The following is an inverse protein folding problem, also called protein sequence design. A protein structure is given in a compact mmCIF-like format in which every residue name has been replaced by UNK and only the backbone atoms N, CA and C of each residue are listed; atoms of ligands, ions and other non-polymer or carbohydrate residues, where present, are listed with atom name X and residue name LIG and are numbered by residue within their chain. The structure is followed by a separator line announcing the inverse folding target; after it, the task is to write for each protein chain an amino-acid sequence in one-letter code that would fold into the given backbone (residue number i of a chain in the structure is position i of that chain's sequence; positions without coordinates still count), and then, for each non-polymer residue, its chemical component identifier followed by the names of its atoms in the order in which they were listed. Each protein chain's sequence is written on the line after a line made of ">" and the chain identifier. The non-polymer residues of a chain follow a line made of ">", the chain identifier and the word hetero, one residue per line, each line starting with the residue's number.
data_IF_792961881745
#
_entry.id   IF_792961881745
#
_cell.length_a   1.000
_cell.length_b   1.000
_cell.length_c   1.000
_cell.angle_alpha   90.00
_cell.angle_beta   90.00
_cell.angle_gamma   90.00
#
_symmetry.space_group_name_H-M   'P 1'
#
loop_
_entity.id
_entity.type
_entity.pdbx_description
1 polymer ?
#
# COMPACT_ATOMS: atom_id res chain seq x y z
N UNK A 1 -24.14 -10.35 10.65
CA UNK A 1 -22.42 -10.62 11.47
C UNK A 1 -21.51 -9.52 10.96
N UNK A 2 -20.88 -9.06 12.42
CA UNK A 2 -20.19 -7.40 11.89
C UNK A 2 -18.93 -7.74 11.62
N UNK A 3 -18.23 -7.61 11.24
CA UNK A 3 -16.47 -7.69 11.03
C UNK A 3 -16.10 -6.32 11.54
N UNK A 4 -15.08 -6.39 12.62
CA UNK A 4 -14.83 -4.93 12.99
C UNK A 4 -13.47 -5.47 12.59
N UNK A 5 -12.34 -4.13 11.68
CA UNK A 5 -11.06 -4.54 11.56
C UNK A 5 -10.23 -2.98 12.51
N UNK A 6 -10.19 -3.70 14.15
CA UNK A 6 -9.53 -2.43 15.02
C UNK A 6 -8.03 -2.04 14.57
N UNK A 7 -7.57 -2.49 13.72
CA UNK A 7 -6.00 -1.75 12.90
C UNK A 7 -6.37 -1.50 11.48
N UNK A 8 -7.84 -1.47 10.61
CA UNK A 8 -7.36 -0.85 9.25
C UNK A 8 -7.27 0.28 9.22
N UNK A 9 -6.82 1.21 8.29
CA UNK A 9 -6.18 2.14 7.30
C UNK A 9 -7.52 2.39 6.38
N UNK A 10 -8.42 3.36 6.68
CA UNK A 10 -9.54 3.41 5.33
C UNK A 10 -9.49 4.24 4.15
N UNK A 11 -8.97 4.02 3.39
CA UNK A 11 -8.39 4.79 2.28
C UNK A 11 -9.34 4.94 0.82
N UNK A 12 -10.53 5.84 0.75
CA UNK A 12 -11.78 6.13 0.46
C UNK A 12 -11.43 6.80 -1.19
N UNK A 13 -10.62 7.35 -1.43
CA UNK A 13 -10.26 7.43 -2.93
C UNK A 13 -9.03 7.17 -3.81
N UNK A 14 -8.61 7.09 -4.59
CA UNK A 14 -7.74 6.56 -5.65
C UNK A 14 -6.44 8.01 -5.57
N UNK A 15 -7.16 9.08 -5.30
CA UNK A 15 -6.26 10.45 -5.04
C UNK A 15 -5.38 10.20 -3.70
N UNK A 16 -5.87 9.08 -2.78
CA UNK A 16 -5.48 9.35 -1.16
C UNK A 16 -4.53 8.20 -1.16
N UNK A 17 -4.37 7.30 -2.52
CA UNK A 17 -3.22 6.39 -2.42
C UNK A 17 -1.51 6.59 -2.97
N UNK A 18 -1.72 8.15 -3.18
CA UNK A 18 -0.27 8.88 -3.63
C UNK A 18 0.31 9.22 -2.12
N UNK A 19 -1.08 9.84 -1.60
CA UNK A 19 -1.18 10.71 -0.28
C UNK A 19 -0.30 9.80 1.03
N UNK A 20 -1.15 8.17 0.86
CA UNK A 20 0.01 7.62 1.86
C UNK A 20 1.02 7.07 1.55
N UNK A 21 1.51 6.77 0.02
CA UNK A 21 2.52 6.24 -0.13
C UNK A 21 4.07 7.53 0.45
N UNK A 22 3.63 8.52 0.36
CA UNK A 22 4.63 10.21 0.72
C UNK A 22 4.61 9.82 2.50
N UNK A 23 3.61 9.40 3.29
CA UNK A 23 3.27 8.53 4.73
C UNK A 23 4.58 7.93 4.65
N UNK A 24 4.02 6.62 4.20
CA UNK A 24 4.75 5.52 4.25
C UNK A 24 6.58 5.46 3.38
N UNK A 25 6.69 6.33 2.63
CA UNK A 25 7.78 6.46 2.84
C UNK A 25 9.06 7.48 4.07
N UNK A 26 7.96 8.43 4.08
CA UNK A 26 8.65 9.15 5.96
C UNK A 26 8.63 8.54 6.76
N UNK A 27 7.94 7.13 7.08
CA UNK A 27 8.26 5.97 7.51
C UNK A 27 8.99 5.08 7.70
N UNK A 28 9.86 5.35 6.25
CA UNK A 28 11.22 4.12 6.15
C UNK A 28 10.64 3.02 4.96
N UNK A 29 9.18 2.85 5.24
CA UNK A 29 8.77 1.90 3.81
C UNK A 29 9.12 2.03 2.82
N UNK A 30 9.22 0.84 2.21
CA UNK A 30 9.71 1.14 0.28
C UNK A 30 8.50 0.31 -0.46
N UNK A 31 8.10 1.03 -1.83
CA UNK A 31 7.51 0.27 -2.36
C UNK A 31 7.98 0.40 -4.29
N UNK A 32 8.25 -0.98 -4.71
CA UNK A 32 8.76 -1.24 -5.47
C UNK A 32 7.98 -1.29 -6.93
N UNK A 33 7.60 -1.05 -7.77
CA UNK A 33 6.76 -0.72 -9.07
C UNK A 33 7.38 -1.76 -9.96
N UNK A 34 6.84 -2.73 -10.96
CA UNK A 34 7.10 -3.42 -12.39
C UNK A 34 6.55 -4.42 -12.14
N UNK A 35 6.56 -5.31 -13.70
CA UNK A 35 5.94 -6.71 -13.90
C UNK A 35 3.95 -6.09 -13.50
N UNK A 36 3.87 -5.23 -13.66
CA UNK A 36 2.07 -5.33 -13.79
C UNK A 36 1.53 -5.29 -11.81
N UNK A 37 2.99 -5.07 -11.09
CA UNK A 37 2.73 -5.01 -9.72
C UNK A 37 3.14 -3.97 -8.48
N UNK A 38 2.51 -3.69 -7.04
CA UNK A 38 3.81 -2.80 -6.59
C UNK A 38 3.57 -3.58 -5.52
N UNK A 39 5.02 -3.81 -4.93
CA UNK A 39 5.37 -4.58 -3.90
C UNK A 39 6.11 -3.83 -2.84
N UNK A 40 5.61 -3.35 -1.55
CA UNK A 40 5.10 -3.18 -0.17
C UNK A 40 6.88 -3.98 0.82
N UNK A 41 7.57 -2.86 1.15
CA UNK A 41 8.48 -3.18 2.12
C UNK A 41 8.59 -2.37 3.30
N UNK A 42 8.50 -3.11 4.88
CA UNK A 42 8.52 -2.45 5.98
C UNK A 42 9.98 -1.82 6.37
N UNK A 43 10.43 -1.12 7.17
CA UNK A 43 11.64 -0.26 7.20
C UNK A 43 12.99 -1.27 7.44
N UNK A 44 12.62 -2.96 7.48
CA UNK A 44 13.56 -3.48 7.96
C UNK A 44 13.70 -3.90 6.56
N UNK A 45 13.30 -4.39 5.29
CA UNK A 45 13.41 -4.61 4.11
C UNK A 45 12.48 -5.84 3.88
N UNK A 46 11.63 -6.13 4.76
CA UNK A 46 10.75 -7.67 4.73
C UNK A 46 9.72 -7.07 4.20
N UNK A 47 9.11 -8.23 2.86
CA UNK A 47 8.27 -7.42 1.49
C UNK A 47 6.90 -8.18 2.73
N UNK A 48 6.09 -7.27 2.83
CA UNK A 48 4.59 -7.73 3.40
C UNK A 48 3.25 -7.63 2.45
N UNK A 49 3.27 -6.80 1.56
CA UNK A 49 1.99 -6.98 0.72
C UNK A 49 2.70 -7.00 -1.05
N UNK A 50 1.73 -7.54 -1.44
CA UNK A 50 1.56 -7.13 -2.79
C UNK A 50 -0.02 -6.92 -3.49
N UNK A 51 0.37 -5.31 -4.33
CA UNK A 51 -0.74 -5.22 -4.93
C UNK A 51 -0.81 -5.80 -6.40
N UNK A 52 -1.62 -5.64 -6.95
CA UNK A 52 -1.73 -6.38 -8.47
C UNK A 52 -2.48 -5.14 -9.87
N UNK A 53 -1.66 -4.86 -10.42
CA UNK A 53 -1.88 -3.64 -11.23
C UNK A 53 -3.55 -4.44 -12.33
N UNK A 54 -4.49 -3.34 -11.83
CA UNK A 54 -5.69 -3.97 -12.83
C UNK A 54 -6.33 -2.34 -13.18
N UNK A 55 -6.97 -1.95 -14.72
CA UNK A 55 -7.47 -0.87 -14.63
C UNK A 55 -6.77 0.46 -15.22
N UNK A 56 -5.32 0.29 -14.87
CA UNK A 56 -3.93 1.15 -14.65
C UNK A 56 -4.05 1.80 -13.23
N UNK A 57 -4.61 0.71 -12.34
CA UNK A 57 -4.39 0.87 -10.76
C UNK A 57 -3.41 -0.19 -10.30
N UNK A 58 -2.96 0.20 -9.17
CA UNK A 58 -2.42 -1.06 -8.30
C UNK A 58 -2.40 -0.66 -6.50
#
# INVERSE_FOLDING_TARGET
>A
IVITFENALHVPDVSYNLISISKMDALGYQILYGKGMAKFFSPSGTHFLTGYGSGGLY
#
